data_IF_954882080725
#
_entry.id   IF_954882080725
#
_cell.length_a   1.000
_cell.length_b   1.000
_cell.length_c   1.000
_cell.angle_alpha   90.00
_cell.angle_beta   90.00
_cell.angle_gamma   90.00
#
_symmetry.space_group_name_H-M   'P 1'
#
loop_
_entity.id
_entity.type
_entity.pdbx_description
1 polymer ?
#
# COMPACT_ATOMS: atom_id res chain seq x y z
N UNK A 1 -8.85 -3.15 -17.26
CA UNK A 1 -7.49 -2.41 -16.67
C UNK A 1 -7.42 -1.19 -15.71
N UNK A 2 -8.12 -0.08 -15.83
CA UNK A 2 -8.06 1.07 -15.11
C UNK A 2 -8.84 0.91 -13.78
N UNK A 3 -9.78 -0.24 -13.40
CA UNK A 3 -9.83 -0.36 -11.78
C UNK A 3 -9.35 -1.14 -11.55
N UNK A 4 -8.16 -2.10 -11.86
CA UNK A 4 -7.48 -3.02 -11.11
C UNK A 4 -6.47 -1.49 -11.13
N UNK A 5 -6.01 -0.88 -11.71
CA UNK A 5 -4.62 0.07 -11.17
C UNK A 5 -5.37 1.31 -9.81
N UNK A 6 -6.53 1.42 -9.89
CA UNK A 6 -7.57 2.36 -8.73
C UNK A 6 -7.40 1.27 -7.72
N UNK A 7 -7.61 0.24 -7.51
CA UNK A 7 -8.11 -1.03 -6.54
C UNK A 7 -6.30 -0.87 -5.93
N UNK A 8 -5.50 -1.06 -6.67
CA UNK A 8 -4.43 -1.03 -6.49
C UNK A 8 -3.66 -0.04 -5.51
N UNK A 9 -3.71 1.17 -5.92
CA UNK A 9 -3.75 2.56 -5.63
C UNK A 9 -4.37 2.37 -3.98
N UNK A 10 -5.50 2.28 -3.93
CA UNK A 10 -6.40 2.35 -2.73
C UNK A 10 -5.57 1.91 -1.93
N UNK A 11 -5.41 0.15 -2.37
CA UNK A 11 -4.74 -0.61 -1.38
C UNK A 11 -2.95 -0.19 -0.54
N UNK A 12 -2.40 0.21 -1.80
CA UNK A 12 -1.20 1.04 -1.18
C UNK A 12 -1.11 2.32 -0.26
N UNK A 13 -2.63 2.96 -0.30
CA UNK A 13 -2.93 3.96 0.58
C UNK A 13 -3.47 3.68 1.60
N UNK A 14 -4.13 2.55 1.90
CA UNK A 14 -4.61 2.02 3.00
C UNK A 14 -3.33 1.00 3.68
N UNK A 15 -2.69 0.39 3.08
CA UNK A 15 -1.50 -0.47 3.80
C UNK A 15 -0.89 0.22 5.02
N UNK A 16 -0.23 1.71 4.86
CA UNK A 16 0.11 2.63 6.08
C UNK A 16 -0.54 2.65 7.03
N UNK A 17 -1.77 3.26 7.13
CA UNK A 17 -2.69 3.75 8.04
C UNK A 17 -3.37 2.25 9.11
N UNK A 18 -3.12 1.14 8.15
CA UNK A 18 -3.32 0.04 8.62
C UNK A 18 -2.09 -0.98 9.36
N UNK A 19 -0.80 -0.60 8.74
CA UNK A 19 -0.15 -0.97 9.43
C UNK A 19 0.50 -0.07 11.15
N UNK A 20 -0.42 0.85 10.68
CA UNK A 20 0.09 1.83 12.04
C UNK A 20 -1.25 1.36 12.98
N UNK A 21 -2.33 0.78 12.63
CA UNK A 21 -3.58 0.62 13.67
C UNK A 21 -3.20 -0.67 14.01
N UNK A 22 -2.36 -1.49 13.38
CA UNK A 22 -1.95 -3.15 13.75
C UNK A 22 -0.40 -3.04 14.48
N UNK A 23 0.15 -1.56 14.56
CA UNK A 23 1.35 -1.28 15.04
C UNK A 23 0.66 -1.52 17.24
N UNK A 24 -0.21 -0.23 16.89
CA UNK A 24 -0.73 0.03 17.92
C UNK A 24 -1.64 -0.66 18.84
N UNK A 25 -2.40 -1.52 18.17
CA UNK A 25 -3.21 -2.39 18.75
C UNK A 25 -2.77 -4.01 19.69
N UNK A 26 -1.35 -3.80 18.93
CA UNK A 26 -0.46 -5.11 18.98
C UNK A 26 -1.09 -5.99 18.53
N UNK A 27 -1.79 -6.25 17.46
CA UNK A 27 -3.19 -7.10 17.20
C UNK A 27 -2.20 -8.52 16.88
N UNK A 28 -1.01 -8.07 16.23
CA UNK A 28 -0.31 -9.37 15.85
C UNK A 28 0.79 -10.38 17.09
N UNK A 29 0.58 -9.49 18.36
CA UNK A 29 1.09 -10.26 19.60
C UNK A 29 2.56 -10.10 19.24
N UNK A 30 3.16 -9.42 18.33
CA UNK A 30 4.79 -8.78 17.76
C UNK A 30 4.82 -7.05 18.03
N UNK A 31 5.39 -6.60 18.87
CA UNK A 31 6.13 -5.39 18.51
C UNK A 31 6.76 -4.96 16.73
N UNK A 32 5.93 -4.43 16.28
CA UNK A 32 6.53 -4.30 14.79
C UNK A 32 7.27 -3.27 14.92
N UNK A 33 8.23 -3.26 14.73
CA UNK A 33 9.39 -2.87 14.66
C UNK A 33 9.44 -1.16 13.66
N UNK A 34 10.03 -0.07 13.74
CA UNK A 34 9.71 1.11 13.21
C UNK A 34 10.97 0.40 11.70
N UNK A 35 11.65 -0.49 11.46
CA UNK A 35 11.80 -0.76 10.48
C UNK A 35 10.84 -1.64 9.57
N UNK A 36 9.83 -2.35 10.06
CA UNK A 36 9.28 -2.40 9.14
C UNK A 36 8.00 -2.34 9.00
N UNK A 37 7.66 -0.85 9.48
CA UNK A 37 6.69 -0.03 8.60
C UNK A 37 7.12 0.74 7.83
N UNK A 38 8.91 1.33 7.87
CA UNK A 38 9.20 2.00 6.90
C UNK A 38 9.44 0.63 5.24
N UNK A 39 9.69 -0.61 5.51
CA UNK A 39 9.64 -1.38 4.67
C UNK A 39 7.83 -1.27 4.28
N UNK A 40 7.07 -1.49 4.91
CA UNK A 40 5.62 -1.28 4.87
C UNK A 40 5.12 0.08 3.89
N UNK A 41 5.99 0.99 4.04
CA UNK A 41 5.76 2.59 3.79
C UNK A 41 6.20 2.50 1.78
N UNK A 42 7.50 1.74 1.69
CA UNK A 42 7.73 1.09 0.56
C UNK A 42 7.38 0.67 -0.15
N UNK A 43 6.57 -0.29 0.36
CA UNK A 43 6.21 -1.42 -0.46
C UNK A 43 4.63 -0.41 -0.67
N UNK A 44 3.72 0.18 -0.34
CA UNK A 44 2.91 0.79 -0.20
C UNK A 44 3.05 1.94 -1.07
N UNK A 45 4.21 2.55 -1.23
CA UNK A 45 4.46 3.47 -2.42
C UNK A 45 4.68 3.04 -3.89
N UNK A 46 5.37 2.22 -3.61
CA UNK A 46 6.02 1.13 -4.81
C UNK A 46 4.35 0.79 -5.41
N UNK A 47 3.64 -0.22 -4.72
CA UNK A 47 2.34 -0.19 -5.23
C UNK A 47 1.32 0.51 -6.00
N UNK A 48 1.26 1.82 -5.26
CA UNK A 48 1.00 3.04 -5.67
C UNK A 48 0.92 3.23 -7.11
N UNK A 49 2.65 3.76 -7.04
CA UNK A 49 2.88 4.05 -8.29
C UNK A 49 2.86 2.78 -9.56
N UNK A 50 3.04 1.90 -8.98
CA UNK A 50 2.60 0.89 -10.43
C UNK A 50 1.16 0.45 -10.73
N UNK A 51 0.42 0.91 -9.54
CA UNK A 51 -1.57 0.92 -10.20
C UNK A 51 -1.59 2.48 -10.64
N UNK A 52 -0.82 3.26 -10.32
CA UNK A 52 -0.88 5.12 -11.45
C UNK A 52 -0.27 4.43 -13.00
N UNK A 53 0.66 3.92 -12.82
CA UNK A 53 1.35 2.93 -14.26
C UNK A 53 0.26 2.17 -15.12
N UNK A 54 -0.18 1.51 -14.51
CA UNK A 54 -1.24 0.50 -15.09
C UNK A 54 -2.34 1.09 -15.55
N UNK A 55 -2.77 2.26 -14.60
CA UNK A 55 -4.07 2.95 -15.26
C UNK A 55 -4.09 4.16 -16.22
N UNK A 56 -2.95 4.36 -16.13
CA UNK A 56 -2.64 5.14 -17.20
C UNK A 56 -1.83 4.31 -18.28
N UNK A 57 -1.81 2.93 -18.68
CA UNK A 57 -1.88 2.17 -20.06
C UNK A 57 -2.89 1.98 -20.54
N UNK A 58 -4.07 1.51 -19.47
CA UNK A 58 -4.82 1.73 -19.58
C UNK A 58 -6.27 2.54 -19.83
N UNK A 59 -5.52 3.68 -20.18
CA UNK A 59 -6.26 5.51 -20.63
C UNK A 59 -5.96 5.75 -22.26
N UNK A 60 -4.47 4.86 -22.39
CA UNK A 60 -3.71 4.91 -24.01
C UNK A 60 -4.24 4.02 -24.54
N UNK A 61 -5.05 3.69 -24.53
CA UNK A 61 -6.32 2.20 -25.40
C UNK A 61 -7.61 2.75 -25.26
#
# INVERSE_FOLDING_TARGET
MRALGRSLQIAGLLLLPLSMIMQLTNVLGRTIHLSEMVIMLVAGVTAFYLGRLLEGYASSD
#
